data_IF_487899167564
#
_entry.id   IF_487899167564
#
_cell.length_a   1.000
_cell.length_b   1.000
_cell.length_c   1.000
_cell.angle_alpha   90.00
_cell.angle_beta   90.00
_cell.angle_gamma   90.00
#
_symmetry.space_group_name_H-M   'P 1'
#
loop_
_entity.id
_entity.type
_entity.pdbx_description
1 polymer ?
#
# COMPACT_ATOMS: atom_id res chain seq x y z
N UNK A 1 -9.20 -0.81 46.88
CA UNK A 1 -10.07 0.06 47.78
C UNK A 1 -10.84 0.85 47.24
N UNK A 2 -12.17 0.90 47.52
CA UNK A 2 -13.12 2.03 46.75
C UNK A 2 -12.89 3.64 46.83
N UNK A 3 -13.46 4.24 46.00
CA UNK A 3 -12.58 5.79 46.27
C UNK A 3 -13.89 6.72 46.55
N UNK A 4 -15.48 5.88 46.55
CA UNK A 4 -16.32 6.78 47.56
C UNK A 4 -17.15 5.46 48.12
N UNK A 5 -17.93 5.67 49.57
CA UNK A 5 -18.29 5.06 50.30
C UNK A 5 -19.23 5.56 50.84
N UNK A 6 -20.68 5.20 50.74
CA UNK A 6 -21.55 5.57 51.24
C UNK A 6 -22.92 4.50 51.65
N UNK A 7 -23.45 5.26 52.66
CA UNK A 7 -24.13 4.16 53.44
C UNK A 7 -25.52 4.89 53.49
N UNK A 8 -26.56 3.73 53.09
CA UNK A 8 -28.12 3.86 52.98
C UNK A 8 -28.88 3.13 53.85
N UNK A 9 -29.62 3.86 54.78
CA UNK A 9 -30.61 3.05 55.46
C UNK A 9 -31.49 2.89 55.09
N UNK A 10 -32.72 1.19 55.43
CA UNK A 10 -33.57 1.50 54.71
C UNK A 10 -35.06 0.90 55.99
N UNK A 11 -35.76 1.49 55.59
CA UNK A 11 -36.56 0.91 56.79
C UNK A 11 -37.52 -0.51 56.51
N UNK A 12 -38.30 -1.01 58.04
CA UNK A 12 -39.07 -2.00 56.99
C UNK A 12 -39.95 -2.08 56.16
N UNK A 13 -39.94 -2.87 54.68
CA UNK A 13 -41.02 -2.94 54.30
C UNK A 13 -42.40 -3.02 54.51
N UNK A 14 -42.49 -3.63 55.54
CA UNK A 14 -43.78 -4.04 55.73
C UNK A 14 -43.82 -4.28 57.49
N UNK A 15 -44.48 -4.29 57.71
CA UNK A 15 -45.27 -4.90 59.64
C UNK A 15 -45.63 -5.73 59.87
N UNK A 16 -46.32 -6.43 58.94
CA UNK A 16 -46.69 -7.96 59.18
C UNK A 16 -45.66 -8.78 58.97
N UNK A 17 -44.94 -9.53 59.86
CA UNK A 17 -44.12 -11.12 59.66
C UNK A 17 -44.30 -11.55 58.30
N UNK A 18 -45.76 -12.12 58.04
CA UNK A 18 -45.65 -13.49 56.88
C UNK A 18 -45.51 -12.42 55.69
N UNK A 19 -46.04 -10.73 55.67
CA UNK A 19 -45.41 -10.11 54.42
C UNK A 19 -43.77 -10.00 54.16
N UNK A 20 -43.09 -10.30 55.58
CA UNK A 20 -41.50 -9.53 55.14
C UNK A 20 -40.82 -11.15 54.46
N UNK A 21 -41.81 -12.26 54.77
CA UNK A 21 -41.04 -13.25 53.76
C UNK A 21 -41.31 -13.52 52.56
N UNK A 22 -41.92 -12.56 51.85
CA UNK A 22 -42.27 -12.88 50.31
C UNK A 22 -42.98 -11.35 50.34
N UNK A 23 -42.11 -10.14 49.97
CA UNK A 23 -42.51 -9.36 49.34
C UNK A 23 -42.97 -8.95 47.87
N UNK A 24 -42.73 -10.02 47.34
CA UNK A 24 -43.46 -10.20 45.58
C UNK A 24 -44.76 -10.52 45.62
N UNK A 25 -45.53 -10.48 47.48
CA UNK A 25 -47.10 -10.93 47.42
C UNK A 25 -47.77 -9.27 47.27
N UNK A 26 -47.15 -7.98 47.44
CA UNK A 26 -46.68 -6.96 48.05
C UNK A 26 -46.94 -5.77 46.63
N UNK A 27 -48.28 -5.43 46.64
CA UNK A 27 -48.25 -4.21 45.20
C UNK A 27 -47.03 -2.93 46.02
N UNK A 28 -46.59 -1.81 44.94
CA UNK A 28 -46.01 -1.21 45.39
C UNK A 28 -46.74 -0.31 46.43
N UNK A 29 -48.06 0.00 46.61
CA UNK A 29 -48.69 1.16 47.56
C UNK A 29 -48.81 0.70 48.88
N UNK A 30 -48.68 -1.03 48.91
CA UNK A 30 -48.86 -1.86 50.42
C UNK A 30 -47.57 -1.67 51.46
N UNK A 31 -46.62 -1.14 50.27
CA UNK A 31 -45.21 -1.16 51.33
C UNK A 31 -45.69 0.07 52.05
N UNK A 32 -44.64 0.33 53.04
CA UNK A 32 -44.55 1.03 54.23
C UNK A 32 -43.91 2.72 53.34
N UNK A 33 -44.62 3.50 53.91
CA UNK A 33 -44.68 5.09 53.01
C UNK A 33 -43.06 5.64 53.13
N UNK A 34 -42.31 5.35 54.54
CA UNK A 34 -41.17 5.16 54.64
C UNK A 34 -40.16 4.58 53.90
N UNK A 35 -40.31 3.38 53.48
CA UNK A 35 -39.45 2.37 52.85
C UNK A 35 -39.75 2.92 51.24
N UNK A 36 -41.05 2.81 50.48
CA UNK A 36 -41.01 3.72 49.37
C UNK A 36 -39.91 5.25 48.71
N UNK A 37 -40.48 6.09 50.07
CA UNK A 37 -39.73 6.90 50.28
C UNK A 37 -37.99 7.08 50.07
N UNK A 38 -37.66 5.93 50.93
CA UNK A 38 -36.04 5.99 50.89
C UNK A 38 -35.23 5.45 49.63
N UNK A 39 -36.38 3.90 48.89
CA UNK A 39 -35.97 3.32 47.74
C UNK A 39 -36.28 4.39 46.83
N UNK A 40 -37.23 4.93 46.63
CA UNK A 40 -37.17 6.54 45.85
C UNK A 40 -36.11 7.30 45.84
N UNK A 41 -35.38 7.84 46.73
CA UNK A 41 -34.25 8.54 47.08
C UNK A 41 -33.25 7.91 47.23
N UNK A 42 -32.96 6.30 47.32
CA UNK A 42 -31.82 5.31 46.38
C UNK A 42 -31.79 5.69 45.34
N UNK A 43 -32.62 5.22 44.60
CA UNK A 43 -33.08 4.78 43.09
C UNK A 43 -32.77 6.34 42.19
N UNK A 44 -32.96 7.41 42.71
CA UNK A 44 -32.95 9.17 41.99
C UNK A 44 -31.38 8.98 42.69
N UNK A 45 -30.70 8.29 43.50
CA UNK A 45 -29.27 8.73 43.87
C UNK A 45 -28.56 7.72 42.98
N UNK A 46 -28.63 6.44 42.60
CA UNK A 46 -28.06 5.84 41.93
C UNK A 46 -28.00 6.37 40.72
N UNK A 47 -29.20 7.15 39.93
CA UNK A 47 -29.46 6.89 38.66
C UNK A 47 -28.78 8.15 38.33
N UNK A 48 -29.03 9.32 39.25
CA UNK A 48 -28.15 10.18 38.90
C UNK A 48 -26.72 10.68 38.59
N UNK A 49 -26.32 9.31 40.10
CA UNK A 49 -24.26 8.91 40.31
C UNK A 49 -24.26 8.31 39.19
N UNK A 50 -24.63 7.78 38.48
CA UNK A 50 -24.57 7.07 37.43
C UNK A 50 -23.18 7.69 36.46
N UNK A 51 -22.06 6.77 36.69
CA UNK A 51 -20.82 7.18 35.54
C UNK A 51 -20.12 6.12 34.98
N UNK A 52 -19.92 6.26 33.79
CA UNK A 52 -19.60 4.91 33.04
C UNK A 52 -17.91 4.59 33.44
N UNK A 53 -17.75 3.30 34.11
CA UNK A 53 -16.74 2.77 34.35
C UNK A 53 -15.59 2.77 33.70
N UNK A 54 -14.31 3.64 34.17
CA UNK A 54 -13.35 3.99 33.27
C UNK A 54 -12.35 3.21 33.67
N UNK A 55 -11.66 2.37 32.75
CA UNK A 55 -10.45 1.34 32.79
C UNK A 55 -9.48 2.44 31.85
N UNK A 56 -8.43 2.72 31.98
CA UNK A 56 -7.02 3.06 31.49
C UNK A 56 -7.40 4.09 30.95
N UNK A 57 -8.14 5.33 31.36
CA UNK A 57 -8.91 6.41 30.87
C UNK A 57 -9.90 6.81 29.93
N UNK A 58 -10.45 5.56 29.48
CA UNK A 58 -11.45 5.39 28.70
C UNK A 58 -12.52 4.71 29.46
N UNK A 59 -13.40 5.13 28.64
CA UNK A 59 -15.11 4.65 29.24
C UNK A 59 -14.99 3.07 28.64
N UNK A 60 -15.44 2.22 29.73
CA UNK A 60 -15.38 0.96 29.34
C UNK A 60 -16.72 0.25 28.57
N UNK A 61 -16.30 -0.48 27.36
CA UNK A 61 -17.29 -1.09 26.83
C UNK A 61 -18.37 -2.11 27.24
N UNK A 62 -19.23 -2.47 26.37
CA UNK A 62 -19.39 -4.53 26.74
C UNK A 62 -18.60 -5.25 26.40
N UNK A 63 -17.86 -4.95 24.83
CA UNK A 63 -16.80 -6.08 24.92
C UNK A 63 -15.83 -5.63 25.64
N UNK A 64 -15.23 -4.84 26.31
CA UNK A 64 -14.21 -4.59 27.15
C UNK A 64 -14.39 -5.15 28.49
N UNK A 65 -15.46 -5.31 28.87
CA UNK A 65 -15.81 -5.82 29.88
C UNK A 65 -16.18 -7.32 30.07
N UNK A 66 -16.79 -7.67 29.03
CA UNK A 66 -16.69 -8.89 28.82
C UNK A 66 -15.67 -10.04 28.63
N UNK A 67 -14.45 -9.16 28.11
CA UNK A 67 -13.13 -9.68 27.88
C UNK A 67 -12.33 -9.82 29.16
N UNK A 68 -12.60 -8.65 30.23
CA UNK A 68 -12.05 -8.25 31.33
C UNK A 68 -12.58 -9.53 32.33
N UNK A 69 -13.63 -10.12 31.92
CA UNK A 69 -14.69 -10.77 33.16
C UNK A 69 -14.07 -12.64 32.49
N UNK A 70 -14.07 -12.80 31.17
CA UNK A 70 -13.33 -13.78 30.85
C UNK A 70 -12.15 -14.10 31.09
N UNK A 71 -11.15 -13.14 31.48
CA UNK A 71 -10.02 -13.08 32.10
C UNK A 71 -9.93 -13.31 33.52
N UNK A 72 -10.39 -12.71 34.12
CA UNK A 72 -10.71 -12.50 35.69
C UNK A 72 -11.11 -13.90 35.89
N UNK A 73 -12.45 -14.60 35.39
CA UNK A 73 -12.79 -15.69 35.60
C UNK A 73 -11.60 -17.11 35.71
N UNK A 74 -11.07 -16.76 34.72
CA UNK A 74 -9.56 -18.08 34.15
C UNK A 74 -8.74 -17.67 35.10
N UNK A 75 -8.23 -16.37 35.82
CA UNK A 75 -7.75 -16.63 36.40
C UNK A 75 -7.82 -16.59 37.70
N UNK A 76 -9.24 -16.45 38.43
CA UNK A 76 -10.13 -17.37 39.34
C UNK A 76 -9.65 -19.02 39.19
N UNK A 77 -9.87 -19.47 37.87
CA UNK A 77 -9.98 -21.40 37.76
C UNK A 77 -8.57 -21.58 38.19
N UNK A 78 -7.61 -20.97 37.83
CA UNK A 78 -6.13 -21.01 38.13
C UNK A 78 -5.17 -20.34 39.20
N UNK A 79 -6.45 -19.92 40.54
CA UNK A 79 -5.86 -20.04 41.56
C UNK A 79 -5.18 -18.34 42.00
N UNK A 80 -4.85 -17.86 40.43
CA UNK A 80 -3.86 -16.78 40.72
C UNK A 80 -4.70 -15.30 41.18
N UNK A 81 -4.84 -15.25 42.35
CA UNK A 81 -6.05 -13.84 42.44
C UNK A 81 -4.71 -12.51 42.40
N UNK A 82 -4.16 -12.80 43.38
CA UNK A 82 -2.71 -12.10 43.88
C UNK A 82 -2.17 -11.90 42.33
N UNK A 83 -2.35 -12.43 40.90
CA UNK A 83 -1.41 -12.07 40.30
C UNK A 83 -2.51 -11.42 39.40
N UNK A 84 -3.04 -11.61 39.42
CA UNK A 84 -4.55 -10.88 38.38
C UNK A 84 -4.18 -9.12 37.63
N UNK A 85 -3.81 -8.31 38.39
CA UNK A 85 -3.03 -6.99 37.67
C UNK A 85 -1.87 -7.18 36.92
N UNK A 86 -0.94 -8.11 37.32
CA UNK A 86 0.20 -8.39 36.41
C UNK A 86 -0.05 -9.04 34.84
N UNK A 87 -1.24 -10.30 35.58
CA UNK A 87 -1.42 -11.30 34.41
C UNK A 87 -2.33 -10.27 33.12
N UNK A 88 -2.83 -9.27 34.12
CA UNK A 88 -3.58 -8.20 32.92
C UNK A 88 -3.24 -7.28 31.95
N UNK A 89 -1.58 -6.84 32.59
CA UNK A 89 -0.59 -6.13 31.74
C UNK A 89 0.13 -6.88 31.31
N UNK A 90 0.42 -8.09 31.49
CA UNK A 90 1.30 -9.43 30.29
C UNK A 90 0.10 -9.29 29.15
N UNK A 91 -0.99 -9.54 29.38
CA UNK A 91 -1.92 -10.24 28.41
C UNK A 91 -2.41 -8.69 26.90
N UNK A 92 -2.73 -7.90 28.14
CA UNK A 92 -2.48 -6.32 27.21
C UNK A 92 -1.47 -6.47 26.12
N UNK A 93 -0.32 -6.30 26.77
CA UNK A 93 0.90 -6.39 26.06
C UNK A 93 1.33 -7.24 24.68
N UNK A 94 0.45 -8.87 25.69
CA UNK A 94 0.52 -10.06 24.31
C UNK A 94 -0.56 -9.40 23.24
N UNK A 95 -1.63 -8.74 23.50
CA UNK A 95 -2.81 -8.26 22.37
C UNK A 95 -2.08 -7.35 21.34
N UNK A 96 -1.03 -6.57 22.16
CA UNK A 96 -0.28 -5.63 21.47
C UNK A 96 0.21 -6.13 19.99
N UNK A 97 1.80 -7.14 20.73
CA UNK A 97 2.45 -7.90 19.92
C UNK A 97 1.43 -8.58 18.74
N UNK A 98 0.17 -9.35 19.66
CA UNK A 98 -0.22 -9.99 18.28
C UNK A 98 -0.77 -8.84 17.57
N UNK A 99 -1.55 -7.85 17.57
CA UNK A 99 -2.20 -7.07 16.86
C UNK A 99 -1.73 -5.84 15.83
N UNK A 100 0.24 -5.91 16.26
CA UNK A 100 0.83 -5.36 15.57
C UNK A 100 1.50 -6.02 14.27
N UNK A 101 1.18 -7.80 14.54
CA UNK A 101 1.79 -8.52 13.40
C UNK A 101 0.49 -8.73 12.45
N UNK A 102 -0.69 -8.85 12.82
CA UNK A 102 -2.06 -9.06 12.38
C UNK A 102 -1.75 -8.00 11.66
N UNK A 103 -1.51 -6.79 11.87
CA UNK A 103 -1.70 -5.33 10.39
C UNK A 103 -0.65 -5.49 9.90
N UNK A 104 0.56 -5.89 10.23
CA UNK A 104 1.87 -6.61 9.21
C UNK A 104 1.30 -7.27 8.48
N UNK A 105 1.03 -8.57 9.10
CA UNK A 105 0.15 -9.48 7.85
C UNK A 105 -1.13 -9.02 6.91
N UNK A 106 -1.65 -7.77 7.11
CA UNK A 106 -3.09 -7.15 6.55
C UNK A 106 -1.87 -6.27 5.16
N UNK A 107 -1.04 -5.73 6.21
CA UNK A 107 -0.36 -4.62 4.97
C UNK A 107 0.40 -5.71 3.78
N UNK A 108 1.15 -6.57 3.94
CA UNK A 108 1.68 -7.70 2.89
C UNK A 108 0.62 -8.21 2.53
N UNK A 109 -0.75 -8.51 2.80
CA UNK A 109 -1.63 -8.94 1.78
C UNK A 109 -2.28 -7.93 1.00
N UNK A 110 -2.22 -6.57 1.11
CA UNK A 110 -2.68 -5.46 0.55
C UNK A 110 -2.06 -5.28 -0.64
N UNK A 111 -0.40 -5.48 0.18
CA UNK A 111 0.71 -5.37 -0.61
C UNK A 111 0.72 -5.90 -2.28
N UNK A 112 0.47 -7.15 -1.59
CA UNK A 112 0.55 -8.24 -2.96
C UNK A 112 -0.25 -7.87 -4.25
N UNK A 113 -1.16 -7.07 -4.17
CA UNK A 113 -2.31 -6.56 -5.15
C UNK A 113 -1.85 -5.28 -5.66
N UNK A 114 -0.74 -4.54 -5.57
CA UNK A 114 -0.54 -3.04 -5.91
C UNK A 114 -0.16 -3.36 -6.97
N UNK A 115 0.25 -4.33 -7.60
CA UNK A 115 0.86 -4.92 -9.10
C UNK A 115 0.81 -6.29 -9.48
N UNK A 116 -0.71 -5.96 -10.07
CA UNK A 116 -1.25 -7.36 -10.77
C UNK A 116 -0.97 -8.11 -12.00
N UNK A 117 -1.23 -6.64 -12.60
CA UNK A 117 -1.17 -6.69 -14.27
C UNK A 117 -0.24 -7.23 -15.37
N UNK A 118 -0.09 -7.72 -16.24
CA UNK A 118 1.15 -7.76 -16.96
C UNK A 118 2.59 -7.14 -17.29
N UNK A 119 1.90 -5.27 -17.17
CA UNK A 119 2.67 -4.43 -17.28
C UNK A 119 2.81 -4.19 -16.03
N UNK A 120 3.87 -3.40 -15.67
CA UNK A 120 4.37 -3.27 -14.38
C UNK A 120 3.39 -1.68 -14.13
N UNK A 121 2.57 -1.23 -13.29
CA UNK A 121 1.73 0.02 -13.09
C UNK A 121 2.85 1.52 -12.49
N UNK A 122 2.54 2.24 -13.38
CA UNK A 122 3.28 3.15 -12.84
C UNK A 122 3.87 3.68 -11.44
N UNK A 123 5.01 4.44 -11.60
CA UNK A 123 5.91 4.71 -10.13
C UNK A 123 4.78 5.74 -9.36
N UNK A 124 4.06 6.51 -10.17
CA UNK A 124 3.14 7.08 -9.51
C UNK A 124 2.35 6.70 -9.23
N UNK A 125 1.16 5.71 -9.43
CA UNK A 125 0.17 4.85 -9.14
C UNK A 125 0.60 3.67 -8.34
N UNK A 126 1.60 3.01 -7.92
CA UNK A 126 2.29 2.36 -6.96
C UNK A 126 2.14 3.06 -5.92
N UNK A 127 3.01 4.34 -5.75
CA UNK A 127 2.84 5.37 -4.61
C UNK A 127 1.61 5.25 -4.04
N UNK A 128 0.65 5.91 -4.50
CA UNK A 128 -0.55 5.95 -4.08
C UNK A 128 -1.47 4.75 -4.01
N UNK A 129 -1.11 3.89 -4.43
CA UNK A 129 -1.77 2.49 -3.37
C UNK A 129 -1.44 2.06 -2.64
N UNK A 130 0.39 2.42 -2.73
CA UNK A 130 1.18 1.88 -1.40
C UNK A 130 1.21 2.58 0.19
N UNK A 131 0.50 4.40 0.18
CA UNK A 131 0.07 4.73 0.43
C UNK A 131 -1.30 4.46 1.45
N UNK A 132 -2.56 4.04 0.66
CA UNK A 132 -3.85 3.95 0.89
C UNK A 132 -3.20 1.80 2.00
N UNK A 133 -2.55 1.47 1.35
CA UNK A 133 -2.54 0.63 1.92
C UNK A 133 -1.65 0.61 3.34
N UNK A 134 -0.70 1.60 3.78
CA UNK A 134 0.18 1.94 4.77
C UNK A 134 -1.28 2.55 5.88
N UNK A 135 -1.77 3.37 5.05
CA UNK A 135 -3.42 4.25 6.27
C UNK A 135 -4.13 3.34 6.68
N UNK A 136 -4.86 2.37 5.72
CA UNK A 136 -5.30 1.19 6.29
C UNK A 136 -5.16 0.13 7.42
N UNK A 137 -3.39 -0.02 7.03
CA UNK A 137 -3.53 -1.43 8.03
C UNK A 137 -2.76 -0.91 9.56
N UNK A 138 -2.38 1.07 9.24
CA UNK A 138 -2.95 2.21 10.36
C UNK A 138 -3.98 1.53 10.92
N UNK A 139 -4.77 2.47 10.44
CA UNK A 139 -6.54 2.12 10.52
C UNK A 139 -7.01 0.82 11.57
N UNK A 140 -6.86 -0.29 10.75
CA UNK A 140 -6.77 -1.27 11.55
C UNK A 140 -6.41 -1.96 12.41
N UNK A 141 -4.67 -1.50 12.70
CA UNK A 141 -3.89 -1.52 13.68
C UNK A 141 -4.80 -1.09 15.14
N UNK A 142 -5.36 0.28 14.95
CA UNK A 142 -5.51 1.19 15.47
C UNK A 142 -7.17 0.55 16.13
N UNK A 143 -7.81 -0.22 15.38
CA UNK A 143 -9.27 -0.90 15.70
C UNK A 143 -9.33 -1.94 16.31
N UNK A 144 -8.00 -2.49 16.26
CA UNK A 144 -7.84 -3.88 17.25
C UNK A 144 -7.67 -3.58 18.11
N UNK A 145 -6.63 -2.44 18.75
CA UNK A 145 -6.42 -2.11 19.96
C UNK A 145 -7.27 -0.74 20.60
N UNK A 146 -8.91 -1.33 19.97
CA UNK A 146 -9.37 0.46 20.93
C UNK A 146 -10.17 -0.01 22.03
N UNK A 147 -10.44 -1.02 22.24
CA UNK A 147 -10.75 -1.58 23.20
C UNK A 147 -9.89 -2.13 24.25
N UNK A 148 -9.02 -2.02 23.84
CA UNK A 148 -7.81 -2.87 25.14
C UNK A 148 -6.66 -1.42 25.25
N UNK A 149 -6.79 -1.65 26.73
CA UNK A 149 -5.99 -0.23 27.31
C UNK A 149 -4.36 -0.35 27.00
N UNK A 150 -4.32 0.04 25.89
CA UNK A 150 -2.82 -0.11 24.93
C UNK A 150 -2.93 1.42 23.97
N UNK A 151 -1.66 2.32 24.39
CA UNK A 151 -1.31 2.86 23.39
C UNK A 151 -0.66 2.49 22.16
N UNK A 152 -1.31 2.34 20.64
CA UNK A 152 -0.96 2.11 19.72
C UNK A 152 0.55 2.22 19.25
N UNK A 153 1.50 1.51 19.12
CA UNK A 153 2.57 1.68 18.72
C UNK A 153 2.92 1.85 16.99
N UNK A 154 2.44 2.77 16.72
CA UNK A 154 2.32 3.09 15.46
C UNK A 154 3.56 3.17 14.45
N UNK A 155 5.01 3.55 15.40
CA UNK A 155 6.09 3.89 14.60
C UNK A 155 6.48 2.18 14.63
N UNK A 156 6.37 1.57 15.30
CA UNK A 156 6.87 0.35 15.06
C UNK A 156 6.18 -0.58 13.67
N UNK A 157 5.03 -0.32 13.35
CA UNK A 157 4.44 -0.62 12.79
C UNK A 157 4.57 -0.31 11.17
N UNK A 158 5.28 0.66 11.60
CA UNK A 158 5.81 1.43 10.15
C UNK A 158 6.74 0.80 9.98
N UNK A 159 8.30 0.95 10.53
CA UNK A 159 9.01 0.06 10.53
C UNK A 159 9.31 -1.34 9.86
N UNK A 160 8.05 -2.01 10.24
CA UNK A 160 7.71 -3.39 9.75
C UNK A 160 7.49 -3.12 8.52
N UNK A 161 6.48 -2.55 8.12
CA UNK A 161 5.82 -2.72 6.60
C UNK A 161 7.02 -1.96 5.67
N UNK A 162 8.07 -0.79 6.35
CA UNK A 162 9.18 -0.96 5.62
C UNK A 162 10.30 -1.75 5.64
N UNK A 163 10.35 -2.22 6.37
CA UNK A 163 11.10 -3.53 6.16
C UNK A 163 10.42 -4.76 4.91
N UNK A 164 9.35 -5.23 4.99
CA UNK A 164 8.56 -5.74 3.78
C UNK A 164 8.32 -5.06 3.27
N UNK A 165 8.06 -3.56 2.88
CA UNK A 165 8.50 -3.16 1.05
C UNK A 165 10.09 -3.23 0.62
N UNK A 166 11.06 -2.80 1.58
CA UNK A 166 12.41 -2.83 0.97
C UNK A 166 12.77 -4.21 0.63
N UNK A 167 12.62 -5.49 1.71
CA UNK A 167 13.06 -6.75 1.61
C UNK A 167 12.18 -7.92 0.55
N UNK A 168 10.97 -7.37 0.37
CA UNK A 168 10.32 -8.46 -0.23
C UNK A 168 9.36 -7.75 -1.38
N UNK A 169 9.10 -6.65 -1.41
CA UNK A 169 8.08 -6.05 -2.64
C UNK A 169 8.51 -5.29 -3.37
N UNK A 170 9.70 -4.22 -3.48
CA UNK A 170 10.42 -3.39 -4.14
C UNK A 170 11.51 -4.30 -4.84
N UNK A 171 12.30 -5.55 -4.48
CA UNK A 171 12.88 -6.41 -5.54
C UNK A 171 12.37 -6.63 -6.76
N UNK A 172 10.92 -6.91 -6.61
CA UNK A 172 10.28 -8.11 -7.19
C UNK A 172 9.89 -6.72 -8.37
N UNK A 173 9.21 -5.88 -7.81
CA UNK A 173 8.99 -4.48 -8.41
C UNK A 173 9.66 -3.94 -9.68
N UNK A 174 10.98 -3.72 -8.88
CA UNK A 174 12.30 -3.07 -9.87
C UNK A 174 12.62 -4.00 -11.13
N UNK A 175 12.49 -5.71 -10.78
CA UNK A 175 12.54 -6.60 -11.83
C UNK A 175 11.60 -6.23 -12.48
N UNK A 176 10.52 -6.23 -12.18
CA UNK A 176 9.30 -5.57 -13.73
C UNK A 176 9.77 -4.74 -14.46
N UNK A 177 10.26 -3.03 -13.49
CA UNK A 177 10.40 -2.27 -14.54
C UNK A 177 11.33 -2.79 -15.28
N UNK A 178 12.38 -2.92 -14.95
CA UNK A 178 13.48 -3.51 -15.61
C UNK A 178 13.21 -4.18 -16.68
N UNK A 179 12.32 -5.17 -16.69
CA UNK A 179 12.29 -6.15 -18.14
C UNK A 179 11.32 -5.55 -18.64
N UNK A 180 9.96 -4.53 -18.42
CA UNK A 180 9.36 -3.95 -19.26
C UNK A 180 9.83 -2.90 -20.01
N UNK A 181 11.04 -2.17 -19.32
CA UNK A 181 11.86 -1.02 -19.95
C UNK A 181 12.58 -1.33 -21.18
N UNK A 182 13.10 -3.03 -20.51
CA UNK A 182 13.80 -4.03 -22.16
C UNK A 182 12.65 -3.88 -23.22
N UNK A 183 11.77 -4.66 -22.87
CA UNK A 183 11.03 -4.55 -24.11
C UNK A 183 10.47 -3.50 -24.51
N UNK A 184 10.44 -2.40 -24.03
CA UNK A 184 9.41 -1.35 -24.65
C UNK A 184 11.36 -0.44 -25.16
N UNK A 185 12.50 -0.90 -25.26
CA UNK A 185 13.13 -0.61 -25.59
C UNK A 185 13.60 -1.79 -27.12
N UNK A 186 13.21 -2.79 -26.85
CA UNK A 186 13.07 -4.03 -28.10
C UNK A 186 11.77 -3.41 -29.51
N UNK A 187 10.57 -2.88 -28.43
CA UNK A 187 9.64 -2.34 -29.17
C UNK A 187 9.89 -0.87 -30.18
N UNK A 188 10.78 0.04 -29.45
CA UNK A 188 11.46 0.96 -29.98
C UNK A 188 12.21 0.31 -31.30
N UNK A 189 13.11 -0.52 -31.07
CA UNK A 189 13.85 -0.67 -32.18
C UNK A 189 13.05 -1.41 -33.27
N UNK A 190 12.14 -2.22 -32.51
CA UNK A 190 11.33 -3.02 -34.25
C UNK A 190 10.85 -1.64 -34.95
N UNK A 191 10.34 -0.73 -34.13
CA UNK A 191 9.55 0.61 -35.14
C UNK A 191 10.29 1.34 -35.77
N UNK A 192 11.81 1.05 -35.13
CA UNK A 192 13.05 1.54 -36.16
C UNK A 192 13.29 0.86 -37.44
N UNK A 193 13.10 -0.46 -37.46
CA UNK A 193 13.72 -1.55 -38.21
C UNK A 193 12.76 -1.69 -38.85
N UNK A 194 11.38 -0.99 -39.00
CA UNK A 194 10.32 -1.51 -40.18
C UNK A 194 10.54 0.06 -40.91
N UNK A 195 11.06 1.06 -40.26
CA UNK A 195 11.21 2.32 -40.81
C UNK A 195 12.49 2.42 -41.51
N UNK A 196 13.09 1.82 -41.42
CA UNK A 196 14.32 1.35 -42.60
C UNK A 196 14.19 0.39 -43.45
N UNK A 197 12.96 -0.82 -43.42
CA UNK A 197 13.04 -1.48 -44.42
C UNK A 197 12.06 -1.45 -44.71
N UNK A 198 10.99 -0.09 -44.78
CA UNK A 198 10.09 0.84 -45.80
C UNK A 198 11.05 1.50 -47.02
N UNK A 199 12.47 2.03 -47.14
CA UNK A 199 13.16 2.80 -47.51
C UNK A 199 13.60 1.64 -48.74
N UNK A 200 13.41 2.42 -50.12
CA UNK A 200 13.92 2.17 -51.17
C UNK A 200 15.84 1.62 -51.44
N UNK A 201 16.08 0.54 -51.54
CA UNK A 201 17.28 1.13 -51.85
C UNK A 201 17.89 0.44 -53.85
N UNK A 202 18.70 0.91 -53.84
CA UNK A 202 19.78 1.76 -53.79
C UNK A 202 19.16 3.79 -53.77
N UNK A 203 19.50 4.50 -52.70
CA UNK A 203 18.79 5.45 -52.55
C UNK A 203 20.21 6.64 -52.67
N UNK A 204 19.61 8.11 -52.37
CA UNK A 204 21.13 9.01 -52.36
C UNK A 204 21.28 8.77 -51.05
N UNK A 205 22.35 9.03 -50.60
CA UNK A 205 23.11 8.76 -48.88
C UNK A 205 23.14 9.90 -48.37
N UNK A 206 22.34 11.25 -48.69
CA UNK A 206 22.25 11.99 -47.69
C UNK A 206 21.08 12.21 -47.32
N UNK A 207 19.91 12.01 -48.68
CA UNK A 207 18.56 11.86 -48.06
C UNK A 207 18.48 10.19 -47.00
N UNK A 208 18.91 9.70 -47.19
CA UNK A 208 19.07 8.22 -46.41
C UNK A 208 19.81 8.44 -44.87
N UNK A 209 20.58 9.08 -45.37
CA UNK A 209 21.25 9.64 -43.45
C UNK A 209 20.11 10.56 -42.76
N UNK A 210 19.20 11.75 -43.65
CA UNK A 210 18.66 12.33 -43.37
C UNK A 210 17.63 11.67 -42.21
N UNK A 211 16.84 10.67 -43.50
CA UNK A 211 15.51 10.39 -42.88
C UNK A 211 15.80 9.73 -41.71
N UNK A 212 16.59 8.35 -41.58
CA UNK A 212 17.03 7.80 -40.66
C UNK A 212 17.41 8.18 -39.52
N UNK A 213 18.02 9.31 -39.29
CA UNK A 213 18.35 10.06 -38.53
C UNK A 213 17.22 11.03 -37.86
N UNK A 214 16.42 11.26 -38.08
CA UNK A 214 14.68 11.51 -38.40
C UNK A 214 13.84 10.47 -37.79
N UNK A 215 13.87 9.47 -38.09
CA UNK A 215 13.32 8.12 -37.56
C UNK A 215 13.74 7.63 -36.46
N UNK A 216 15.36 7.75 -36.39
CA UNK A 216 15.85 7.56 -34.76
C UNK A 216 15.63 8.50 -33.62
N UNK A 217 15.60 9.52 -34.18
CA UNK A 217 14.78 10.48 -33.07
C UNK A 217 13.78 10.73 -32.35
N UNK A 218 12.46 9.89 -33.52
CA UNK A 218 11.23 10.04 -33.62
C UNK A 218 10.77 8.99 -32.59
N UNK A 219 11.53 7.91 -32.69
CA UNK A 219 11.30 6.79 -31.88
C UNK A 219 12.27 6.94 -30.55
N UNK A 220 13.54 7.30 -30.25
CA UNK A 220 13.92 7.88 -29.13
C UNK A 220 12.99 8.95 -28.40
N UNK A 221 12.47 9.81 -29.08
CA UNK A 221 11.50 10.84 -28.35
C UNK A 221 10.42 9.56 -27.68
N UNK A 222 9.74 9.33 -28.54
CA UNK A 222 8.97 8.16 -27.85
C UNK A 222 9.14 7.25 -26.86
N UNK A 223 10.39 6.75 -26.65
CA UNK A 223 10.82 6.09 -25.74
C UNK A 223 10.98 6.85 -24.58
N UNK A 224 11.59 8.41 -24.77
CA UNK A 224 11.48 9.07 -23.62
C UNK A 224 10.50 9.63 -23.23
N UNK A 225 9.50 9.97 -23.57
CA UNK A 225 7.78 10.04 -22.88
C UNK A 225 7.39 9.02 -22.07
N UNK A 226 7.45 7.97 -22.94
CA UNK A 226 7.36 6.37 -22.59
C UNK A 226 7.59 6.29 -20.85
N UNK A 227 9.01 6.74 -20.93
CA UNK A 227 10.11 6.60 -19.44
C UNK A 227 9.90 7.78 -18.41
N UNK A 228 9.73 8.60 -18.98
CA UNK A 228 9.36 9.87 -18.45
C UNK A 228 7.58 10.28 -17.91
N UNK A 229 7.27 9.44 -18.35
CA UNK A 229 5.28 9.45 -17.78
C UNK A 229 5.48 8.19 -16.85
N UNK A 230 5.81 7.47 -16.83
CA UNK A 230 6.13 5.93 -16.11
C UNK A 230 7.10 6.52 -14.77
N UNK A 231 8.25 6.94 -14.72
CA UNK A 231 9.06 7.29 -13.78
C UNK A 231 8.34 8.90 -12.92
N UNK A 232 7.13 9.62 -13.29
CA UNK A 232 6.71 10.54 -12.49
C UNK A 232 6.12 9.89 -11.51
N UNK A 233 6.70 10.91 -9.83
CA UNK A 233 6.47 10.12 -8.82
C UNK A 233 5.15 10.27 -8.06
N UNK A 234 4.19 11.42 -9.38
CA UNK A 234 2.86 11.88 -8.90
C UNK A 234 2.81 13.16 -8.18
N UNK A 235 1.91 13.66 -8.01
CA UNK A 235 1.77 14.76 -6.96
C UNK A 235 1.40 14.36 -5.41
N UNK A 236 2.65 13.74 -5.05
CA UNK A 236 2.81 13.20 -3.81
C UNK A 236 1.62 13.83 -2.64
N UNK A 237 0.41 12.88 -2.55
CA UNK A 237 0.17 13.21 -1.42
C UNK A 237 1.11 12.79 -0.20
N UNK A 238 2.04 13.62 -0.10
CA UNK A 238 2.66 13.26 1.26
C UNK A 238 1.77 13.86 2.33
N UNK A 239 1.12 14.34 2.89
CA UNK A 239 0.04 14.50 3.72
C UNK A 239 -1.22 13.37 3.70
N UNK A 240 -0.65 12.61 4.60
CA UNK A 240 -2.09 12.16 5.43
C UNK A 240 -2.90 12.97 5.80
N UNK A 241 -3.63 13.34 5.16
CA UNK A 241 -4.77 14.70 5.99
C UNK A 241 -5.80 14.71 7.24
N UNK A 242 -4.75 13.31 7.93
CA UNK A 242 -5.35 13.02 9.55
C UNK A 242 -4.40 12.51 9.95
N UNK A 243 -3.67 12.53 9.97
CA UNK A 243 -2.33 12.65 11.01
C UNK A 243 -0.66 13.42 10.84
N UNK A 244 -0.68 14.37 9.80
CA UNK A 244 0.06 14.77 9.64
C UNK A 244 1.80 14.57 9.23
N UNK A 245 2.17 13.04 9.42
CA UNK A 245 3.32 12.78 9.56
C UNK A 245 3.04 11.85 7.89
N UNK A 246 4.57 12.47 7.52
CA UNK A 246 4.63 11.54 6.10
C UNK A 246 4.46 9.52 5.83
N UNK A 247 3.97 9.22 5.16
CA UNK A 247 3.27 8.17 5.24
C UNK A 247 4.25 6.70 5.42
N UNK A 248 5.34 7.11 4.67
CA UNK A 248 6.98 6.59 4.75
C UNK A 248 7.83 6.74 3.30
N UNK A 249 8.45 5.88 3.25
CA UNK A 249 9.62 5.98 1.83
C UNK A 249 8.90 5.71 0.39
N UNK A 250 9.12 7.03 -0.35
CA UNK A 250 8.67 6.91 -1.51
C UNK A 250 9.42 6.07 -2.34
N UNK A 251 8.78 5.18 -2.97
CA UNK A 251 9.36 4.44 -4.22
C UNK A 251 9.69 5.14 -5.34
N UNK A 252 10.86 4.88 -5.83
CA UNK A 252 11.57 5.91 -6.97
C UNK A 252 11.89 4.62 -8.03
N UNK A 253 12.56 4.89 -9.44
CA UNK A 253 12.42 4.21 -10.40
C UNK A 253 13.92 3.39 -9.79
N UNK A 254 14.33 2.09 -10.79
CA UNK A 254 15.38 1.11 -10.36
C UNK A 254 16.32 1.87 -10.72
N UNK A 255 17.78 2.13 -10.31
CA UNK A 255 18.39 1.96 -11.59
C UNK A 255 18.71 1.15 -12.40
N UNK A 256 19.37 1.75 -13.82
CA UNK A 256 19.58 0.86 -14.85
C UNK A 256 21.34 1.02 -14.72
N UNK A 257 21.75 0.00 -15.36
CA UNK A 257 22.83 -0.40 -15.79
C UNK A 257 22.76 -1.38 -16.69
N UNK A 258 23.25 -0.78 -18.18
CA UNK A 258 23.76 0.87 -18.56
C UNK A 258 22.21 1.42 -18.92
N UNK A 259 22.35 2.40 -18.83
CA UNK A 259 21.27 3.53 -18.64
C UNK A 259 19.87 3.08 -20.12
N UNK A 260 18.74 2.65 -20.37
CA UNK A 260 18.40 2.16 -21.25
C UNK A 260 18.47 3.30 -22.58
N UNK A 261 18.08 4.33 -22.32
CA UNK A 261 18.07 5.76 -23.40
C UNK A 261 19.38 5.61 -23.83
N UNK A 262 20.28 5.61 -23.19
CA UNK A 262 22.09 5.54 -24.19
C UNK A 262 22.03 4.23 -24.96
N UNK A 263 21.77 3.11 -24.12
CA UNK A 263 21.30 1.96 -24.79
C UNK A 263 20.80 1.94 -26.12
N UNK A 264 19.18 2.30 -25.81
CA UNK A 264 18.73 2.79 -27.24
C UNK A 264 19.40 3.84 -28.55
N UNK A 265 20.00 4.35 -28.20
CA UNK A 265 20.12 5.67 -28.80
C UNK A 265 21.59 4.99 -29.26
N UNK A 266 22.45 4.29 -28.88
CA UNK A 266 23.65 3.57 -29.78
C UNK A 266 23.28 1.93 -30.22
N UNK A 267 22.10 1.58 -30.24
CA UNK A 267 21.49 0.48 -30.88
C UNK A 267 20.63 0.89 -32.04
N UNK A 268 20.08 1.96 -31.94
CA UNK A 268 19.86 2.43 -33.42
C UNK A 268 20.62 3.85 -34.52
N UNK A 269 21.72 4.09 -33.51
CA UNK A 269 22.66 4.16 -34.24
C UNK A 269 23.77 3.07 -35.16
N UNK A 270 24.07 2.17 -34.54
CA UNK A 270 24.29 0.83 -35.14
C UNK A 270 23.15 0.54 -36.28
N UNK A 271 21.94 0.15 -35.97
CA UNK A 271 21.18 -0.21 -37.16
C UNK A 271 21.21 1.06 -38.34
N UNK A 272 20.97 2.10 -37.65
CA UNK A 272 21.67 3.51 -39.14
C UNK A 272 22.73 2.67 -39.89
N UNK A 273 23.97 2.53 -39.52
CA UNK A 273 25.48 2.36 -39.94
C UNK A 273 25.23 1.44 -40.70
N UNK A 274 24.63 0.51 -39.96
CA UNK A 274 24.48 -1.00 -40.91
C UNK A 274 23.59 -1.05 -42.69
N UNK A 275 22.60 -0.23 -42.09
CA UNK A 275 21.63 0.13 -43.13
C UNK A 275 22.11 1.00 -44.43
N UNK A 276 23.09 1.75 -43.58
CA UNK A 276 23.96 2.94 -44.92
C UNK A 276 24.99 1.99 -45.66
N UNK A 277 25.85 1.41 -44.76
CA UNK A 277 26.36 0.43 -45.81
C UNK A 277 26.02 -0.91 -46.90
N UNK A 278 24.56 -0.97 -46.69
CA UNK A 278 24.01 -1.85 -47.23
C UNK A 278 23.48 -1.03 -48.59
N UNK A 279 23.08 0.37 -48.53
CA UNK A 279 23.00 1.25 -49.42
C UNK A 279 23.95 1.51 -50.72
N UNK A 280 25.36 1.55 -49.61
CA UNK A 280 26.68 1.70 -50.40
C UNK A 280 26.77 0.85 -51.52
N UNK A 281 26.76 -0.86 -50.66
CA UNK A 281 27.05 -1.86 -52.14
C UNK A 281 25.74 -1.89 -52.76
N UNK A 282 24.55 -1.78 -52.76
CA UNK A 282 23.66 -1.57 -53.52
C UNK A 282 24.00 -0.23 -54.66
N UNK A 283 24.74 0.99 -53.95
CA UNK A 283 25.19 1.92 -55.12
C UNK A 283 26.37 1.44 -56.13
N UNK A 284 27.67 1.08 -55.29
CA UNK A 284 28.33 -0.18 -55.88
C UNK A 284 28.13 -0.59 -57.10
N UNK A 285 27.25 -1.91 -56.70
CA UNK A 285 26.59 -2.73 -57.60
C UNK A 285 26.07 -1.61 -58.66
N UNK A 286 24.74 -1.07 -58.63
CA UNK A 286 24.04 -0.33 -59.60
C UNK A 286 25.35 0.29 -60.22
N UNK A 287 26.73 1.11 -60.32
CA UNK A 287 27.63 1.85 -60.73
C UNK A 287 28.43 0.72 -61.47
N UNK A 288 28.70 -0.64 -60.96
CA UNK A 288 29.27 -1.33 -62.00
C UNK A 288 28.10 -1.59 -63.30
N UNK A 289 27.00 -2.18 -62.70
CA UNK A 289 26.30 -2.63 -64.19
C UNK A 289 26.29 -1.20 -64.86
N UNK A 290 25.94 0.02 -64.39
CA UNK A 290 26.24 1.18 -65.31
C UNK A 290 27.45 1.02 -66.57
N UNK A 291 28.45 0.95 -65.78
CA UNK A 291 29.60 0.82 -66.38
C UNK A 291 29.71 -0.30 -67.64
N UNK A 292 29.82 -1.30 -67.27
CA UNK A 292 29.50 -2.60 -68.39
C UNK A 292 28.81 -2.58 -69.27
N UNK A 293 26.86 -1.84 -69.06
CA UNK A 293 26.44 -1.33 -69.75
C UNK A 293 26.91 -0.31 -71.19
N UNK A 294 27.53 0.62 -70.21
CA UNK A 294 28.41 1.50 -71.11
C UNK A 294 29.12 1.07 -72.12
N UNK A 295 30.36 0.54 -71.59
CA UNK A 295 31.17 -0.06 -72.20
C UNK A 295 30.93 -0.79 -72.80
N UNK A 296 29.60 -1.72 -73.09
CA UNK A 296 29.09 -2.95 -74.54
C UNK A 296 28.51 -1.64 -75.07
N UNK A 297 27.74 -0.60 -74.88
CA UNK A 297 26.90 0.27 -75.71
C UNK A 297 28.45 0.79 -76.50
N UNK A 298 29.57 1.06 -75.84
CA UNK A 298 31.00 2.22 -76.67
C UNK A 298 31.33 0.70 -77.48
N UNK A 299 31.31 -0.59 -77.64
CA UNK A 299 31.79 -1.61 -78.26
C UNK A 299 31.08 -1.99 -79.20
N UNK A 300 29.87 -1.65 -79.15
CA UNK A 300 28.79 -1.71 -80.44
C UNK A 300 28.98 -0.27 -81.38
N UNK A 301 28.71 0.70 -80.62
CA UNK A 301 29.29 2.09 -81.80
C UNK A 301 30.53 1.84 -82.52
N UNK A 302 31.45 1.33 -81.44
CA UNK A 302 33.15 0.99 -82.22
C UNK A 302 32.59 -0.37 -83.51
N UNK A 303 31.75 -1.02 -83.52
CA UNK A 303 31.98 -2.35 -84.33
C UNK A 303 30.92 -1.75 -85.92
N UNK A 304 30.30 -0.42 -85.81
CA UNK A 304 29.68 0.02 -87.08
C UNK A 304 29.83 1.28 -87.69
#
# INVERSE_FOLDING_TARGET
>A
VFHDVRVHTLFLPATKREQLQDLSRLGWGELTEEFRTEVGDLRQHLLTGLKAKISGGRATTGTSLAQAMQFIIRGLQQGMFHELPSLWGTWTSQVAAVSISDAEAWFASLSQRLDTGDEPVSIATFNDRLDEARDASTKFYRALLRDFDVRPEVGELRRRMEVHLVERLLPAYHERIQRWGADSSTAAKDGFSAVLADQALPSDPTVLERDMTAAAETERQKFVVQLTNFSSTGAGRMVSSLTGTAAGRVVQMPSFNPDPLVQLSVDLRTMAAARSLENERALQHLFKQAVSAADEAVARELKT
#
